data_IF_512216448080
#
_entry.id   IF_512216448080
#
_cell.length_a   1.000
_cell.length_b   1.000
_cell.length_c   1.000
_cell.angle_alpha   90.00
_cell.angle_beta   90.00
_cell.angle_gamma   90.00
#
_symmetry.space_group_name_H-M   'P 1'
#
loop_
_entity.id
_entity.type
_entity.pdbx_description
1 polymer ?
#
# COMPACT_ATOMS: atom_id res chain seq x y z
N UNK A 1 5.33 -3.94 -11.34
CA UNK A 1 4.73 -4.37 -10.41
C UNK A 1 5.80 -4.85 -9.14
N UNK A 2 7.08 -5.33 -10.03
CA UNK A 2 8.56 -5.96 -10.13
C UNK A 2 8.66 -5.08 -8.97
N UNK A 3 9.37 -3.80 -9.51
CA UNK A 3 10.10 -3.00 -8.50
C UNK A 3 9.34 -2.65 -6.93
N UNK A 4 7.91 -3.04 -7.12
CA UNK A 4 7.09 -2.35 -5.84
C UNK A 4 7.68 -3.28 -4.69
N UNK A 5 7.23 -4.73 -5.53
CA UNK A 5 7.71 -6.16 -4.96
C UNK A 5 9.22 -6.12 -3.88
N UNK A 6 9.68 -5.88 -4.84
CA UNK A 6 11.46 -5.81 -4.48
C UNK A 6 11.48 -4.69 -3.47
N UNK A 7 10.45 -3.60 -3.07
CA UNK A 7 10.77 -2.50 -2.55
C UNK A 7 10.35 -3.41 -0.96
N UNK A 8 9.16 -3.65 -1.00
CA UNK A 8 8.59 -4.42 -0.27
C UNK A 8 9.78 -5.49 0.91
N UNK A 9 9.41 -6.26 0.01
CA UNK A 9 10.98 -7.39 0.45
C UNK A 9 12.31 -7.10 1.30
N UNK A 10 12.24 -5.61 1.18
CA UNK A 10 13.61 -4.96 2.00
C UNK A 10 13.25 -4.57 3.82
N UNK A 11 12.05 -5.23 3.81
CA UNK A 11 11.16 -4.80 5.26
C UNK A 11 10.97 -5.76 5.84
N UNK A 12 11.51 -5.92 7.24
CA UNK A 12 11.64 -7.47 7.94
C UNK A 12 10.18 -7.63 7.92
N UNK A 13 9.06 -7.09 7.88
CA UNK A 13 7.53 -7.17 8.28
C UNK A 13 7.49 -8.36 6.82
N UNK A 14 7.95 -8.20 5.65
CA UNK A 14 7.30 -8.73 4.47
C UNK A 14 8.72 -9.60 4.15
N UNK A 15 9.75 -10.01 4.70
CA UNK A 15 10.77 -10.31 4.39
C UNK A 15 10.53 -12.17 3.97
N UNK A 16 9.67 -12.65 4.56
CA UNK A 16 9.10 -13.65 4.21
C UNK A 16 7.77 -14.04 3.23
N UNK A 17 7.59 -13.39 2.82
CA UNK A 17 6.20 -13.50 1.83
C UNK A 17 7.04 -13.88 0.74
N UNK A 18 6.37 -14.34 0.07
CA UNK A 18 6.34 -14.96 -1.46
C UNK A 18 6.45 -13.67 -2.42
N UNK A 19 6.73 -13.92 -3.57
CA UNK A 19 6.36 -12.29 -4.31
C UNK A 19 5.38 -12.66 -5.15
N UNK A 20 4.63 -14.26 -4.68
CA UNK A 20 2.96 -13.88 -5.41
C UNK A 20 2.46 -13.43 -4.40
N UNK A 21 2.20 -13.75 -2.82
CA UNK A 21 1.62 -12.83 -1.66
C UNK A 21 1.78 -11.79 -2.19
N UNK A 22 2.83 -11.05 -2.24
CA UNK A 22 3.05 -9.69 -2.07
C UNK A 22 2.07 -9.00 -3.65
N UNK A 23 2.48 -10.01 -4.61
CA UNK A 23 1.88 -9.57 -5.59
C UNK A 23 0.18 -9.00 -5.36
N UNK A 24 -0.19 -10.09 -4.61
CA UNK A 24 -2.27 -10.10 -4.65
C UNK A 24 -2.30 -9.36 -3.30
N UNK A 25 -1.16 -9.23 -2.76
CA UNK A 25 -1.72 -7.86 -1.40
C UNK A 25 -1.50 -6.38 -2.13
N UNK A 26 -0.61 -6.23 -2.92
CA UNK A 26 -0.98 -5.48 -3.68
C UNK A 26 -1.51 -4.76 -4.66
N UNK A 27 -2.05 -5.49 -5.51
CA UNK A 27 -2.49 -5.75 -6.83
C UNK A 27 -4.10 -5.26 -6.59
N UNK A 28 -5.18 -5.01 -5.31
CA UNK A 28 -6.28 -4.22 -5.55
C UNK A 28 -5.99 -2.50 -5.51
N UNK A 29 -5.17 -2.39 -4.92
CA UNK A 29 -4.67 -0.64 -4.71
C UNK A 29 -3.92 -0.04 -6.37
N UNK A 30 -3.60 -1.39 -7.47
CA UNK A 30 -2.74 -0.72 -8.24
C UNK A 30 -3.84 -0.67 -9.62
N UNK A 31 -4.66 -1.92 -9.23
CA UNK A 31 -6.09 -1.89 -10.21
C UNK A 31 -7.20 -0.81 -10.49
N UNK A 32 -7.25 -0.47 -9.01
CA UNK A 32 -8.05 0.42 -8.54
C UNK A 32 -7.21 2.24 -8.78
N UNK A 33 -5.74 2.49 -9.12
CA UNK A 33 -5.30 3.37 -8.96
C UNK A 33 -5.13 4.28 -8.12
N UNK A 34 -5.25 3.72 -7.04
CA UNK A 34 -5.29 3.92 -5.29
C UNK A 34 -3.72 4.30 -4.76
N UNK A 35 -2.94 4.99 -5.10
CA UNK A 35 -1.53 4.08 -5.22
C UNK A 35 -0.44 5.65 -5.16
N UNK A 36 1.06 5.46 -5.29
CA UNK A 36 1.38 6.61 -5.50
C UNK A 36 3.07 6.11 -5.13
N UNK A 37 3.60 5.97 -6.01
CA UNK A 37 5.43 5.80 -6.19
C UNK A 37 5.99 6.84 -5.92
N UNK A 38 7.30 7.00 -5.62
CA UNK A 38 8.40 7.70 -5.27
C UNK A 38 9.68 7.17 -5.96
N UNK A 39 10.39 7.84 -6.57
CA UNK A 39 11.56 7.79 -7.69
C UNK A 39 12.47 8.71 -7.71
N UNK A 40 13.93 8.59 -8.21
CA UNK A 40 14.58 9.68 -8.12
C UNK A 40 15.71 8.63 -8.58
N UNK A 41 16.67 9.10 -9.18
CA UNK A 41 17.80 9.02 -9.53
C UNK A 41 18.56 7.76 -9.60
N UNK A 42 18.29 6.83 -8.55
CA UNK A 42 19.16 5.65 -7.83
C UNK A 42 17.55 4.29 -7.81
N UNK A 43 16.97 4.88 -8.40
CA UNK A 43 15.48 4.17 -8.36
C UNK A 43 14.07 4.15 -7.55
N UNK A 44 12.97 3.38 -7.23
CA UNK A 44 12.15 3.35 -6.61
C UNK A 44 12.63 3.51 -5.11
N UNK A 45 12.14 4.51 -4.07
CA UNK A 45 12.25 4.45 -2.68
C UNK A 45 11.18 4.66 -2.16
N UNK A 46 10.23 4.57 -2.63
CA UNK A 46 8.74 4.84 -1.85
C UNK A 46 7.56 4.68 -2.20
N UNK A 47 6.58 3.53 -1.84
CA UNK A 47 5.40 3.13 -2.29
C UNK A 47 4.19 3.76 -1.11
N UNK A 48 2.86 4.13 -1.23
CA UNK A 48 2.46 4.35 -0.80
C UNK A 48 0.78 3.79 -1.57
N UNK A 49 0.31 3.01 -0.58
CA UNK A 49 -1.40 3.10 -1.19
C UNK A 49 -2.56 3.62 0.09
N UNK A 50 -3.64 3.54 -0.30
CA UNK A 50 -4.84 3.71 0.14
C UNK A 50 -6.31 2.79 -0.56
N UNK A 51 -6.98 3.04 0.38
CA UNK A 51 -8.32 2.31 0.63
C UNK A 51 -9.34 3.49 0.75
N UNK A 52 -10.79 3.48 -0.44
CA UNK A 52 -12.08 4.13 0.28
C UNK A 52 -12.93 3.24 0.34
N UNK A 53 -13.20 3.69 2.06
CA UNK A 53 -14.30 2.47 2.51
C UNK A 53 -15.46 3.83 2.65
N UNK A 54 -16.25 2.88 3.02
CA UNK A 54 -17.85 2.90 3.46
C UNK A 54 -17.30 2.76 5.34
N UNK A 55 -18.52 3.32 5.91
CA UNK A 55 -18.58 3.08 7.07
C UNK A 55 -18.62 1.93 8.16
N UNK A 56 -19.50 1.17 7.43
CA UNK A 56 -19.81 -0.71 7.74
C UNK A 56 -18.06 -1.05 7.49
N UNK A 57 -17.61 -0.98 6.13
CA UNK A 57 -15.76 -1.65 5.92
C UNK A 57 -14.70 -0.52 6.65
N UNK A 58 -15.36 0.86 7.33
CA UNK A 58 -13.96 1.40 7.84
C UNK A 58 -14.36 0.52 9.52
N UNK A 59 -15.46 0.44 10.01
CA UNK A 59 -15.61 -0.34 11.20
C UNK A 59 -15.10 -1.54 11.41
N UNK A 60 -14.82 -2.53 10.60
CA UNK A 60 -14.53 -4.30 10.00
C UNK A 60 -12.95 -4.02 9.72
N UNK A 61 -12.59 -2.95 9.49
CA UNK A 61 -11.17 -3.17 8.79
C UNK A 61 -10.55 -1.98 10.39
N UNK A 62 -10.86 -1.33 10.90
CA UNK A 62 -10.33 -0.42 12.33
C UNK A 62 -10.16 -2.14 13.22
N UNK A 63 -10.96 -2.92 13.20
CA UNK A 63 -10.82 -3.67 14.38
C UNK A 63 -10.07 -5.31 13.88
N UNK A 64 -9.93 -5.44 12.47
CA UNK A 64 -9.69 -6.62 11.94
C UNK A 64 -7.88 -6.11 11.35
N UNK A 65 -7.50 -5.04 10.72
CA UNK A 65 -6.46 -4.60 10.00
C UNK A 65 -6.39 -5.76 8.80
N UNK A 66 -7.81 -5.55 8.10
CA UNK A 66 -8.00 -6.75 6.85
C UNK A 66 -9.10 -6.33 6.39
N UNK A 67 -8.45 -6.07 4.91
CA UNK A 67 -9.50 -5.70 3.82
C UNK A 67 -9.91 -6.98 2.63
N UNK A 68 -10.91 -7.46 2.03
CA UNK A 68 -10.92 -8.17 1.11
C UNK A 68 -10.65 -7.64 -0.16
N UNK A 69 -10.44 -7.86 -1.04
CA UNK A 69 -10.28 -7.34 -2.57
C UNK A 69 -11.57 -6.51 -2.96
N UNK A 70 -12.79 -6.72 -2.80
CA UNK A 70 -14.01 -6.13 -3.26
C UNK A 70 -14.02 -4.82 -1.52
N UNK A 71 -13.71 -4.81 -1.35
CA UNK A 71 -13.37 -3.35 -0.08
C UNK A 71 -12.88 -2.57 -0.28
N UNK A 72 -12.19 -1.90 -1.51
CA UNK A 72 -10.72 -1.45 -1.33
C UNK A 72 -11.35 0.27 -2.11
N UNK A 73 -12.53 0.24 -2.31
CA UNK A 73 -13.38 1.13 -2.92
C UNK A 73 -15.15 1.69 -2.75
N UNK A 74 -15.36 1.35 -1.99
CA UNK A 74 -17.05 1.07 -0.96
C UNK A 74 -17.43 2.37 -0.88
N UNK A 75 -16.56 3.66 -0.77
CA UNK A 75 -16.79 4.80 0.06
C UNK A 75 -15.96 5.80 -0.17
N UNK A 76 -16.24 6.98 1.22
CA UNK A 76 -15.37 7.73 0.82
C UNK A 76 -14.59 8.06 1.70
N UNK A 77 -14.35 7.34 2.76
CA UNK A 77 -13.49 7.39 4.36
C UNK A 77 -12.13 6.64 3.13
N UNK A 78 -10.83 7.89 3.65
CA UNK A 78 -9.89 7.17 2.66
C UNK A 78 -8.96 6.74 4.15
N UNK A 79 -8.28 5.59 4.10
CA UNK A 79 -7.41 5.53 4.83
C UNK A 79 -6.02 4.54 4.08
N UNK A 80 -4.90 5.10 4.40
CA UNK A 80 -3.43 4.78 3.98
C UNK A 80 -3.43 2.96 4.68
N UNK A 81 -3.08 2.29 3.52
CA UNK A 81 -3.14 0.64 3.88
C UNK A 81 -1.88 0.43 4.20
N UNK A 82 -0.68 0.52 3.12
CA UNK A 82 0.75 0.81 3.51
C UNK A 82 1.45 1.90 3.07
N UNK A 83 2.57 2.31 3.76
CA UNK A 83 3.64 3.11 3.88
C UNK A 83 4.98 2.48 3.48
N UNK A 84 5.31 2.14 2.48
CA UNK A 84 7.14 1.66 2.25
C UNK A 84 8.24 2.72 1.81
N UNK A 85 9.06 2.98 2.54
CA UNK A 85 9.98 4.50 2.49
C UNK A 85 11.26 3.41 2.78
N UNK A 86 12.31 3.79 1.86
CA UNK A 86 13.52 3.59 2.06
C UNK A 86 14.86 4.19 1.98
N UNK A 87 14.27 6.01 2.14
CA UNK A 87 15.01 7.30 2.26
C UNK A 87 13.65 8.21 1.65
N UNK A 88 13.99 9.27 2.20
CA UNK A 88 13.81 10.65 1.69
C UNK A 88 12.54 10.54 2.31
N UNK A 89 11.73 10.12 3.20
CA UNK A 89 10.81 10.03 4.15
C UNK A 89 10.07 11.24 4.46
N UNK A 90 10.74 12.27 4.71
CA UNK A 90 10.00 13.53 4.72
C UNK A 90 9.50 13.92 3.22
N UNK A 91 10.31 13.77 2.19
CA UNK A 91 9.21 13.88 0.78
C UNK A 91 8.08 13.19 1.05
N UNK A 92 7.88 12.31 1.62
CA UNK A 92 6.97 11.06 1.30
C UNK A 92 5.70 11.15 2.04
N UNK A 93 6.22 11.43 3.17
CA UNK A 93 5.44 12.22 4.62
C UNK A 93 4.45 13.85 3.97
N UNK A 94 5.07 14.47 3.59
CA UNK A 94 4.70 16.05 2.87
C UNK A 94 3.93 15.60 1.61
N UNK A 95 4.02 14.68 0.77
CA UNK A 95 2.95 14.44 0.10
C UNK A 95 1.49 13.78 0.66
N UNK A 96 1.66 12.71 1.97
CA UNK A 96 0.35 12.16 2.43
C UNK A 96 -0.27 13.19 3.25
#
# INVERSE_FOLDING_TARGET
>A
MDNIIKLYQRFDKYKDNTYQELYYHILPSINLNQYKTFKDEKGLYGFVNWAKLNNKDEDQYSQTGFLYKSQWNTGKNIWLYDIVIIRKAKEVMRWV
#
